data_IF_343792776406
#
_entry.id   IF_343792776406
#
_cell.length_a   1.000
_cell.length_b   1.000
_cell.length_c   1.000
_cell.angle_alpha   90.00
_cell.angle_beta   90.00
_cell.angle_gamma   90.00
#
_symmetry.space_group_name_H-M   'P 1'
#
loop_
_entity.id
_entity.type
_entity.pdbx_description
1 polymer ?
#
# COMPACT_ATOMS: atom_id res chain seq x y z
N UNK A 1 -22.66 -17.34 5.65
CA UNK A 1 -22.18 -18.06 4.65
C UNK A 1 -21.02 -17.50 4.12
N UNK A 2 -19.79 -17.69 3.76
CA UNK A 2 -18.38 -16.95 3.80
C UNK A 2 -18.62 -17.15 2.11
N UNK A 3 -18.81 -18.04 1.53
CA UNK A 3 -18.96 -18.27 -0.18
C UNK A 3 -19.77 -17.01 -0.77
N UNK A 4 -20.55 -16.33 0.03
CA UNK A 4 -21.65 -15.69 -0.32
C UNK A 4 -21.01 -14.17 -0.34
N UNK A 5 -19.73 -13.71 0.44
CA UNK A 5 -18.98 -12.76 0.71
C UNK A 5 -18.06 -12.52 -0.21
N UNK A 6 -17.28 -13.84 -0.46
CA UNK A 6 -16.20 -14.30 -1.16
C UNK A 6 -16.98 -13.70 -3.12
N UNK A 7 -17.77 -14.23 -3.08
CA UNK A 7 -18.34 -13.90 -4.91
C UNK A 7 -18.81 -12.45 -5.03
N UNK A 8 -19.04 -11.71 -3.80
CA UNK A 8 -19.31 -10.31 -4.13
C UNK A 8 -18.00 -9.41 -4.59
N UNK A 9 -16.49 -9.86 -4.14
CA UNK A 9 -15.72 -8.81 -4.10
C UNK A 9 -14.77 -9.09 -6.13
N UNK A 10 -14.79 -8.23 -6.56
CA UNK A 10 -14.43 -8.08 -7.93
C UNK A 10 -13.17 -7.65 -7.69
N UNK A 11 -11.94 -8.42 -7.87
CA UNK A 11 -10.12 -8.41 -7.87
C UNK A 11 -9.96 -7.59 -8.95
N UNK A 12 -9.78 -6.14 -9.42
CA UNK A 12 -9.29 -5.54 -10.30
C UNK A 12 -7.39 -6.04 -10.27
N UNK A 13 -6.41 -5.72 -9.66
CA UNK A 13 -5.73 -5.65 -9.26
C UNK A 13 -4.95 -6.21 -8.05
N UNK A 14 -3.65 -6.71 -7.74
CA UNK A 14 -3.14 -7.41 -6.37
C UNK A 14 -1.48 -7.38 -6.89
N UNK A 15 -1.55 -6.82 -5.37
CA UNK A 15 0.16 -6.80 -5.72
C UNK A 15 0.76 -7.88 -4.17
N UNK A 16 1.28 -9.25 -5.49
CA UNK A 16 1.73 -9.97 -5.04
C UNK A 16 3.01 -9.37 -4.53
N UNK A 17 3.91 -8.78 -5.11
CA UNK A 17 5.11 -8.19 -4.53
C UNK A 17 5.43 -7.38 -2.90
N UNK A 18 4.14 -7.25 -2.86
CA UNK A 18 4.00 -6.72 -1.10
C UNK A 18 4.44 -7.34 -0.13
N UNK A 19 3.71 -8.87 -0.60
CA UNK A 19 3.55 -10.15 0.34
C UNK A 19 5.02 -10.15 0.84
N UNK A 20 6.20 -9.69 -0.16
CA UNK A 20 7.35 -10.48 -0.32
C UNK A 20 8.28 -9.38 0.66
N UNK A 21 7.85 -8.63 0.06
CA UNK A 21 8.98 -7.02 0.30
C UNK A 21 8.70 -6.12 1.82
N UNK A 22 7.40 -6.53 2.27
CA UNK A 22 6.69 -5.82 3.24
C UNK A 22 6.22 -7.19 4.43
N UNK A 23 7.00 -6.85 5.38
CA UNK A 23 5.71 -7.31 6.84
C UNK A 23 4.92 -6.52 6.88
N UNK A 24 3.36 -7.25 6.75
CA UNK A 24 1.96 -6.76 6.95
C UNK A 24 1.88 -6.69 8.10
N UNK A 25 1.99 -5.47 8.99
CA UNK A 25 1.58 -5.37 10.04
C UNK A 25 -0.29 -5.42 10.68
N UNK A 26 -0.76 -4.74 9.58
CA UNK A 26 -2.39 -4.11 10.03
C UNK A 26 -2.99 -4.17 8.09
N UNK A 27 -3.78 -4.54 8.03
CA UNK A 27 -4.66 -4.21 6.90
C UNK A 27 -5.87 -3.31 6.97
N UNK A 28 -6.47 -2.78 6.26
CA UNK A 28 -8.00 -2.32 6.43
C UNK A 28 -8.36 -1.95 4.87
N UNK A 29 -9.54 -1.49 4.69
CA UNK A 29 -10.40 -1.07 3.64
C UNK A 29 -10.45 0.39 3.38
N UNK A 30 -10.07 0.88 2.74
CA UNK A 30 -10.10 2.20 2.16
C UNK A 30 -10.94 2.62 1.05
N UNK A 31 -11.69 3.95 0.59
CA UNK A 31 -12.62 3.92 -0.40
C UNK A 31 -11.40 4.73 -1.46
N UNK A 32 -11.66 5.15 -2.71
CA UNK A 32 -10.82 5.58 -4.11
C UNK A 32 -11.76 6.31 -4.23
N UNK A 33 -11.29 7.80 -4.51
CA UNK A 33 -11.39 8.84 -5.02
C UNK A 33 -11.38 9.02 -6.38
N UNK A 34 -12.47 8.65 -7.47
CA UNK A 34 -12.01 8.24 -8.34
C UNK A 34 -12.59 8.92 -9.62
N UNK A 35 -12.35 9.65 -10.88
CA UNK A 35 -13.03 10.06 -12.01
C UNK A 35 -13.60 9.15 -12.65
N UNK A 36 -14.61 9.57 -13.38
CA UNK A 36 -15.85 8.52 -14.24
C UNK A 36 -14.84 7.77 -15.48
N UNK A 37 -14.08 8.37 -15.83
CA UNK A 37 -13.08 7.54 -16.65
C UNK A 37 -12.61 6.55 -15.96
N UNK A 38 -11.83 7.15 -14.80
CA UNK A 38 -11.03 6.17 -14.18
C UNK A 38 -11.97 4.58 -14.21
N UNK A 39 -13.24 5.18 -13.52
CA UNK A 39 -14.26 3.54 -12.86
C UNK A 39 -14.48 2.82 -13.72
N UNK A 40 -15.10 3.61 -15.21
CA UNK A 40 -14.52 2.57 -16.41
C UNK A 40 -13.79 1.92 -17.34
N UNK A 41 -12.54 2.52 -17.12
CA UNK A 41 -11.40 1.22 -17.13
C UNK A 41 -10.77 0.86 -16.01
N UNK A 42 -11.30 1.00 -14.96
CA UNK A 42 -11.61 -0.14 -13.46
C UNK A 42 -12.74 -1.38 -13.87
N UNK A 43 -13.60 -1.11 -14.39
CA UNK A 43 -14.78 -1.78 -15.22
C UNK A 43 -14.32 -2.79 -16.13
N UNK A 44 -13.55 -2.37 -16.95
CA UNK A 44 -12.72 -3.21 -17.93
C UNK A 44 -11.58 -3.91 -17.50
N UNK A 45 -11.49 -3.84 -16.23
CA UNK A 45 -10.30 -4.86 -15.21
C UNK A 45 -8.93 -4.53 -16.05
N UNK A 46 -8.40 -2.84 -16.14
CA UNK A 46 -7.16 -2.45 -16.36
C UNK A 46 -6.97 -1.54 -15.34
N UNK A 47 -5.82 -2.25 -14.63
CA UNK A 47 -5.39 -1.29 -13.45
C UNK A 47 -3.57 -2.21 -12.95
N UNK A 48 -2.70 -1.80 -12.66
CA UNK A 48 -1.83 -2.03 -11.96
C UNK A 48 -1.39 -1.17 -10.36
N UNK A 49 -1.33 -1.94 -9.29
CA UNK A 49 -0.91 -1.03 -8.13
C UNK A 49 0.57 -1.62 -8.10
N UNK A 50 1.18 -2.96 -8.26
CA UNK A 50 2.53 -2.84 -8.09
C UNK A 50 3.61 -2.14 -7.91
N UNK A 51 3.75 -1.05 -8.46
CA UNK A 51 4.55 0.03 -7.96
C UNK A 51 4.01 1.48 -7.29
N UNK A 52 2.88 1.12 -6.59
CA UNK A 52 1.80 2.19 -5.57
C UNK A 52 2.26 1.60 -4.17
N UNK A 53 2.31 3.16 -3.98
CA UNK A 53 2.55 3.56 -2.24
C UNK A 53 1.32 4.26 -1.72
N UNK A 54 1.44 4.24 -0.56
CA UNK A 54 0.50 5.34 0.10
C UNK A 54 1.11 6.45 0.67
N UNK A 55 0.79 7.31 0.63
CA UNK A 55 1.38 8.56 1.92
C UNK A 55 0.56 9.76 1.98
N UNK A 56 1.16 10.15 3.05
CA UNK A 56 -0.04 11.55 3.67
C UNK A 56 0.29 12.92 3.59
N UNK A 57 -0.36 13.59 2.71
CA UNK A 57 -0.21 15.02 1.83
C UNK A 57 -1.40 15.85 2.75
N UNK A 58 -1.06 16.85 3.75
CA UNK A 58 -2.19 17.82 4.09
C UNK A 58 -2.92 17.15 4.61
N UNK A 59 -2.72 16.35 6.00
CA UNK A 59 -3.67 15.44 6.19
C UNK A 59 -4.63 14.35 6.13
N UNK A 60 -4.32 14.30 4.48
CA UNK A 60 -5.01 13.16 3.92
C UNK A 60 -4.08 11.93 3.69
N UNK A 61 -4.56 11.11 3.15
CA UNK A 61 -3.54 9.88 2.32
C UNK A 61 -4.03 9.66 1.20
N UNK A 62 -3.13 9.58 0.27
CA UNK A 62 -2.79 9.64 -1.51
C UNK A 62 -2.73 8.33 -1.67
N UNK A 63 -3.00 7.35 -2.75
CA UNK A 63 -2.47 6.61 -3.47
C UNK A 63 -1.86 6.97 -4.51
N UNK A 64 -0.14 7.08 -4.32
CA UNK A 64 0.61 7.66 -5.49
C UNK A 64 0.99 6.73 -6.69
N UNK A 65 1.23 6.53 -7.60
CA UNK A 65 1.59 5.87 -8.68
C UNK A 65 1.28 4.42 -9.43
N UNK A 66 0.02 4.83 -8.54
CA UNK A 66 -1.22 3.51 -9.37
C UNK A 66 -1.14 3.76 -10.89
N UNK A 67 -1.48 2.87 -11.35
CA UNK A 67 -1.84 3.24 -12.91
C UNK A 67 -3.24 2.52 -13.18
N UNK A 68 -3.65 3.58 -13.82
CA UNK A 68 -5.43 3.19 -14.15
C UNK A 68 -5.20 3.89 -15.55
N UNK A 69 -4.81 3.04 -17.15
CA UNK A 69 -4.91 3.67 -18.53
C UNK A 69 -6.17 4.21 -18.57
N UNK A 70 -5.74 5.18 -19.57
CA UNK A 70 -7.34 5.85 -20.35
C UNK A 70 -7.97 4.90 -20.78
N UNK A 71 -9.17 5.37 -20.67
CA UNK A 71 -10.24 5.20 -21.29
C UNK A 71 -10.76 5.00 -22.49
N UNK A 72 -9.93 4.33 -23.34
CA UNK A 72 -10.09 4.28 -24.98
C UNK A 72 -11.62 4.97 -25.53
N UNK A 73 -12.83 4.39 -24.79
CA UNK A 73 -13.75 5.46 -25.60
C UNK A 73 -13.79 6.53 -25.11
N UNK A 74 -13.48 7.23 -24.29
CA UNK A 74 -13.86 8.63 -23.53
C UNK A 74 -14.20 9.55 -24.88
N UNK A 75 -14.65 10.26 -25.34
CA UNK A 75 -14.62 10.97 -26.26
C UNK A 75 -13.54 12.35 -25.96
N UNK A 76 -13.30 13.26 -25.22
CA UNK A 76 -12.66 14.02 -24.87
C UNK A 76 -11.42 14.28 -23.51
N UNK A 77 -12.66 13.93 -22.18
CA UNK A 77 -11.74 14.07 -21.42
C UNK A 77 -11.66 13.03 -20.65
N UNK A 78 -10.22 12.70 -20.16
CA UNK A 78 -9.65 11.50 -19.64
C UNK A 78 -8.33 11.86 -18.67
N UNK A 79 -8.79 10.69 -17.70
CA UNK A 79 -7.53 11.28 -16.35
C UNK A 79 -6.33 11.01 -17.17
N UNK A 80 -5.56 11.02 -16.16
CA UNK A 80 -3.62 11.17 -16.38
C UNK A 80 -3.63 9.42 -15.65
N UNK A 81 -3.02 8.83 -16.62
CA UNK A 81 -2.86 7.22 -16.26
C UNK A 81 -2.47 7.09 -14.62
N UNK A 82 -1.40 8.24 -14.13
CA UNK A 82 -0.82 7.64 -12.71
C UNK A 82 -1.33 9.14 -11.90
N UNK A 83 -2.07 9.70 -12.04
CA UNK A 83 -2.86 10.36 -10.93
C UNK A 83 -2.79 10.24 -9.30
N UNK A 84 -2.39 10.60 -8.56
CA UNK A 84 -2.61 10.75 -7.31
C UNK A 84 -3.74 10.77 -7.12
N UNK A 85 -4.31 9.67 -5.99
CA UNK A 85 -6.72 9.16 -5.90
C UNK A 85 -5.85 8.98 -4.24
N UNK A 86 -7.15 10.17 -3.62
CA UNK A 86 -7.13 10.06 -2.44
C UNK A 86 -7.84 9.08 -2.46
N UNK A 87 -7.33 8.73 -0.90
CA UNK A 87 -8.16 7.83 0.03
C UNK A 87 -8.78 7.91 0.87
N UNK A 88 -10.03 7.36 0.87
CA UNK A 88 -11.16 7.67 1.90
C UNK A 88 -11.45 6.77 2.73
N UNK A 89 -10.81 7.39 4.23
CA UNK A 89 -10.47 6.71 5.16
C UNK A 89 -11.41 7.55 6.49
N UNK A 90 -11.64 7.05 7.53
CA UNK A 90 -12.02 7.53 8.56
C UNK A 90 -10.93 8.20 9.30
N UNK A 91 -11.24 9.70 9.98
CA UNK A 91 -10.09 10.64 10.10
C UNK A 91 -9.49 9.92 11.68
N UNK A 92 -10.09 8.94 12.06
CA UNK A 92 -9.29 8.26 13.51
C UNK A 92 -8.00 7.36 12.52
N UNK A 93 -8.81 6.05 12.16
CA UNK A 93 -7.88 5.44 10.93
C UNK A 93 -6.45 6.63 10.01
N UNK A 94 -7.19 7.59 9.56
CA UNK A 94 -6.28 8.43 8.70
C UNK A 94 -4.71 8.85 10.32
N UNK A 95 -5.27 9.57 11.35
CA UNK A 95 -4.54 9.94 12.21
C UNK A 95 -3.14 8.71 12.52
N UNK A 96 -3.79 7.50 12.43
CA UNK A 96 -3.04 6.19 13.63
C UNK A 96 -2.31 6.28 12.42
N UNK A 97 -2.55 6.30 11.19
CA UNK A 97 -1.61 5.83 9.84
C UNK A 97 -0.66 6.80 9.75
N UNK A 98 -0.98 8.43 10.14
CA UNK A 98 0.04 9.51 9.63
C UNK A 98 0.95 8.98 11.08
N UNK A 99 0.39 8.72 12.09
CA UNK A 99 1.26 8.50 13.19
C UNK A 99 2.18 7.12 13.14
N UNK A 100 1.73 6.01 12.28
CA UNK A 100 3.00 5.14 12.31
C UNK A 100 3.68 5.85 11.48
N UNK A 101 3.47 6.10 10.56
CA UNK A 101 4.44 6.92 9.21
C UNK A 101 5.45 7.23 9.70
N UNK A 102 4.96 8.50 10.76
CA UNK A 102 6.29 9.36 11.06
C UNK A 102 6.51 8.90 12.11
N UNK A 103 5.87 8.32 13.12
CA UNK A 103 7.16 8.11 14.60
C UNK A 103 7.67 6.29 14.58
N UNK A 104 7.04 5.34 13.93
CA UNK A 104 7.57 4.43 13.61
C UNK A 104 8.26 3.85 12.52
N UNK A 105 8.50 4.61 11.32
CA UNK A 105 8.63 4.42 10.09
C UNK A 105 8.64 3.55 9.05
N UNK A 106 7.03 3.17 9.36
CA UNK A 106 6.27 2.42 8.73
C UNK A 106 6.15 2.72 7.36
N UNK A 107 5.79 2.10 6.37
CA UNK A 107 5.03 2.08 5.05
C UNK A 107 3.51 1.98 4.93
N UNK A 108 2.95 2.56 3.92
CA UNK A 108 1.87 2.09 3.21
C UNK A 108 1.31 1.76 2.19
N UNK A 109 1.45 0.77 2.14
CA UNK A 109 1.26 -0.21 0.16
C UNK A 109 -0.31 -1.22 0.30
N UNK A 110 -0.48 -0.59 -1.08
CA UNK A 110 -1.48 -1.40 -1.28
C UNK A 110 -1.16 -2.51 -1.62
N UNK A 111 -2.84 -3.50 -1.44
CA UNK A 111 -2.31 -4.78 -1.91
C UNK A 111 -3.25 -5.59 -2.69
N UNK A 112 -4.78 -4.82 -2.63
CA UNK A 112 -5.45 -5.10 -3.65
C UNK A 112 -6.76 -3.97 -4.18
N UNK A 113 -6.84 -3.86 -5.44
CA UNK A 113 -7.70 -2.60 -5.70
C UNK A 113 -9.06 -3.56 -6.55
N UNK A 114 -10.21 -3.56 -5.45
CA UNK A 114 -11.65 -4.41 -6.34
C UNK A 114 -12.58 -3.40 -5.99
N UNK A 115 -13.35 -3.88 -6.59
CA UNK A 115 -14.97 -3.66 -6.19
C UNK A 115 -15.79 -4.72 -4.86
N UNK A 116 -16.38 -3.25 -4.29
CA UNK A 116 -17.26 -4.47 -3.24
C UNK A 116 -18.46 -4.69 -4.08
N UNK A 117 -19.27 -5.31 -3.01
CA UNK A 117 -20.86 -5.56 -3.27
C UNK A 117 -21.89 -5.05 -4.06
N UNK A 118 -21.32 -3.47 -3.41
CA UNK A 118 -22.37 -2.71 -3.98
C UNK A 118 -21.78 -2.05 -4.98
N UNK A 119 -20.38 -2.58 -5.78
CA UNK A 119 -19.92 -1.69 -7.47
C UNK A 119 -18.90 -0.86 -6.99
N UNK A 120 -18.57 -0.36 -5.46
CA UNK A 120 -17.96 0.67 -5.71
C UNK A 120 -16.12 0.63 -5.16
N UNK A 121 -15.64 1.11 -5.47
CA UNK A 121 -13.96 0.61 -6.18
C UNK A 121 -13.03 1.01 -4.15
N UNK A 122 -12.31 -0.29 -4.08
CA UNK A 122 -11.88 -0.22 -2.65
C UNK A 122 -10.13 -0.83 -2.64
N UNK A 123 -9.37 -0.29 -1.98
CA UNK A 123 -8.12 -0.61 -1.83
C UNK A 123 -8.39 -1.76 -0.54
N UNK A 124 -7.52 -2.46 -0.37
CA UNK A 124 -6.62 -2.69 0.44
C UNK A 124 -5.68 -2.38 0.84
N UNK A 125 -5.59 -2.08 1.97
CA UNK A 125 -4.29 -1.10 2.56
C UNK A 125 -3.88 -1.93 3.79
N UNK A 126 -2.42 -1.81 3.51
CA UNK A 126 -1.23 -2.25 4.45
C UNK A 126 -0.66 -1.42 5.32
N UNK A 127 -0.63 -1.76 6.15
CA UNK A 127 0.30 -0.82 6.97
C UNK A 127 1.54 -2.06 7.49
N UNK A 128 2.86 -1.14 6.94
CA UNK A 128 3.70 -2.38 6.35
C UNK A 128 5.35 -2.04 7.08
N UNK A 129 6.39 -2.98 7.24
CA UNK A 129 7.37 -2.69 7.14
C UNK A 129 8.50 -3.44 6.23
N UNK A 130 9.14 -2.66 5.56
CA UNK A 130 10.28 -3.24 4.61
C UNK A 130 10.83 -4.14 5.89
N UNK A 131 11.44 -5.52 4.15
CA UNK A 131 12.01 -6.52 4.98
C UNK A 131 13.38 -6.14 4.47
N UNK A 132 13.82 -5.32 3.54
CA UNK A 132 14.90 -5.42 3.56
C UNK A 132 15.49 -4.17 4.34
N UNK A 133 14.50 -3.55 4.99
CA UNK A 133 15.78 -2.28 5.57
C UNK A 133 15.25 -3.15 7.35
N UNK A 134 14.80 -4.15 7.60
CA UNK A 134 14.22 -4.66 8.71
C UNK A 134 15.81 -5.22 8.89
N UNK A 135 15.81 -6.45 7.53
CA UNK A 135 16.78 -7.03 7.71
C UNK A 135 18.92 -6.84 7.89
N UNK A 136 18.28 -5.45 7.26
CA UNK A 136 20.01 -4.56 7.23
C UNK A 136 19.96 -4.01 8.82
N UNK A 137 19.26 -3.59 9.47
CA UNK A 137 19.19 -3.01 10.50
C UNK A 137 19.76 -4.31 12.16
N UNK A 138 19.21 -5.50 11.74
CA UNK A 138 19.09 -6.66 12.36
C UNK A 138 21.00 -7.04 11.88
N UNK A 139 21.43 -7.08 10.48
CA UNK A 139 22.59 -7.51 10.03
C UNK A 139 23.48 -6.36 10.64
N UNK A 140 23.46 -5.16 11.15
CA UNK A 140 24.04 -4.10 11.39
C UNK A 140 23.99 -3.79 13.14
N UNK A 141 23.23 -4.85 13.72
CA UNK A 141 23.27 -5.13 15.42
C UNK A 141 23.97 -6.08 15.48
N UNK A 142 23.83 -7.29 14.82
CA UNK A 142 25.04 -8.68 14.72
C UNK A 142 25.93 -8.42 14.68
N UNK A 143 26.75 -7.41 13.80
CA UNK A 143 28.30 -6.72 13.39
C UNK A 143 28.62 -6.12 14.99
N UNK A 144 27.83 -5.37 15.01
CA UNK A 144 27.97 -4.10 16.32
C UNK A 144 28.36 -4.89 17.24
N UNK A 145 27.22 -6.22 17.44
CA UNK A 145 27.85 -7.36 19.06
C UNK A 145 29.01 -8.02 18.61
N UNK A 146 29.16 -8.67 17.52
CA UNK A 146 30.41 -9.27 17.17
C UNK A 146 31.92 -8.51 17.66
N UNK A 147 31.53 -7.27 16.83
CA UNK A 147 32.56 -6.35 17.17
C UNK A 147 33.12 -6.07 18.24
N UNK A 148 32.26 -5.25 19.19
CA UNK A 148 32.37 -5.41 20.74
C UNK A 148 32.90 -7.03 21.83
N UNK A 149 32.25 -8.35 21.01
CA UNK A 149 32.67 -9.23 21.47
C UNK A 149 34.10 -9.12 20.99
N UNK A 150 34.85 -9.36 20.12
CA UNK A 150 36.36 -8.64 19.58
C UNK A 150 36.81 -8.32 20.33
N UNK A 151 36.32 -7.28 20.45
CA UNK A 151 37.26 -6.38 21.33
C UNK A 151 37.35 -6.79 22.98
N UNK A 152 36.16 -7.13 23.78
CA UNK A 152 36.46 -7.86 24.69
C UNK A 152 37.23 -9.23 24.91
N UNK A 153 37.51 -9.88 24.02
CA UNK A 153 38.43 -10.91 23.94
C UNK A 153 39.89 -10.58 23.94
N UNK A 154 39.96 -9.65 22.83
CA UNK A 154 41.42 -8.97 22.78
C UNK A 154 42.01 -8.71 24.33
N UNK A 155 41.28 -7.86 25.09
CA UNK A 155 41.47 -6.94 26.20
C UNK A 155 41.98 -8.31 27.55
N UNK A 156 40.96 -9.45 27.07
CA UNK A 156 41.40 -10.38 28.42
C UNK A 156 42.77 -11.10 27.76
N UNK A 157 42.93 -11.07 26.14
CA UNK A 157 44.42 -11.74 26.01
C UNK A 157 45.34 -11.19 26.07
#
# INVERSE_FOLDING_TARGET
MAAKAERKLRVIADNRKARFNYFIDETMEAGVALTGTEVKSLRAGKATIAESYADARGGEIWLINSNIPEYQQANRFNHAPKRPRKLLLHRRQINKLIGAVEREGMTLVPLKLYFNEKGRAKIELALARGKKLYDKRETEKKRTWERERGRLLRQKG
#
